data_IF_730084509451
#
_entry.id   IF_730084509451
#
_cell.length_a   1.000
_cell.length_b   1.000
_cell.length_c   1.000
_cell.angle_alpha   90.00
_cell.angle_beta   90.00
_cell.angle_gamma   90.00
#
_symmetry.space_group_name_H-M   'P 1'
#
loop_
_entity.id
_entity.type
_entity.pdbx_description
1 polymer ?
#
# COMPACT_ATOMS: atom_id res chain seq x y z
N UNK A 1 29.37 -15.19 16.25
CA UNK A 1 28.37 -16.14 15.47
C UNK A 1 26.66 -15.34 15.40
N UNK A 2 27.14 -14.33 16.68
CA UNK A 2 25.66 -13.80 17.06
C UNK A 2 25.61 -12.16 16.18
N UNK A 3 26.27 -11.77 15.62
CA UNK A 3 26.35 -10.35 15.36
C UNK A 3 25.40 -10.84 13.64
N UNK A 4 25.62 -11.36 12.72
CA UNK A 4 25.02 -11.91 11.41
C UNK A 4 23.24 -11.85 11.32
N UNK A 5 22.98 -12.31 12.26
CA UNK A 5 21.82 -12.50 11.96
C UNK A 5 20.76 -11.28 13.05
N UNK A 6 21.29 -10.47 13.81
CA UNK A 6 21.12 -8.99 14.30
C UNK A 6 20.70 -8.09 12.63
N UNK A 7 21.71 -8.14 11.72
CA UNK A 7 21.71 -7.41 10.64
C UNK A 7 20.94 -7.75 9.83
N UNK A 8 20.51 -8.81 9.20
CA UNK A 8 19.79 -9.59 8.61
C UNK A 8 18.01 -9.33 8.88
N UNK A 9 17.82 -9.25 10.17
CA UNK A 9 16.57 -8.98 10.72
C UNK A 9 16.28 -7.50 10.44
N UNK A 10 17.00 -6.69 10.66
CA UNK A 10 17.13 -5.35 10.61
C UNK A 10 16.69 -4.59 9.35
N UNK A 11 17.78 -5.33 8.33
CA UNK A 11 17.15 -4.81 6.84
C UNK A 11 16.13 -5.46 6.04
N UNK A 12 16.06 -6.41 6.59
CA UNK A 12 15.07 -7.38 5.77
C UNK A 12 13.28 -6.40 6.73
N UNK A 13 13.25 -5.58 8.12
CA UNK A 13 12.28 -5.16 8.22
C UNK A 13 12.15 -3.20 7.73
N UNK A 14 13.57 -3.19 7.45
CA UNK A 14 13.84 -2.19 6.60
C UNK A 14 12.72 -2.07 5.04
N UNK A 15 13.02 -3.05 4.64
CA UNK A 15 12.66 -3.69 3.47
C UNK A 15 11.31 -3.59 3.17
N UNK A 16 10.28 -3.85 4.62
CA UNK A 16 9.03 -4.39 4.44
C UNK A 16 8.33 -3.07 5.19
N UNK A 17 9.15 -2.15 5.48
CA UNK A 17 8.53 -1.08 5.88
C UNK A 17 8.40 0.58 4.82
N UNK A 18 9.99 0.15 4.04
CA UNK A 18 9.72 0.64 3.32
C UNK A 18 8.69 0.55 1.96
N UNK A 19 8.74 -0.49 1.86
CA UNK A 19 7.32 -1.12 0.84
C UNK A 19 6.50 -0.64 1.02
N UNK A 20 5.76 -0.71 2.60
CA UNK A 20 4.71 -0.33 3.11
C UNK A 20 4.39 1.71 2.79
N UNK A 21 5.30 2.17 2.91
CA UNK A 21 5.63 3.71 2.53
C UNK A 21 5.40 4.21 1.26
N UNK A 22 5.62 3.36 0.25
CA UNK A 22 5.76 3.53 -1.00
C UNK A 22 3.95 2.83 -1.43
N UNK A 23 3.38 1.98 -0.82
CA UNK A 23 2.19 1.97 -0.80
C UNK A 23 1.23 3.07 -0.39
N UNK A 24 1.33 3.54 0.97
CA UNK A 24 1.11 4.21 1.44
C UNK A 24 0.78 6.19 0.35
N UNK A 25 2.39 6.38 -0.43
CA UNK A 25 2.11 7.23 -1.57
C UNK A 25 1.61 7.06 -2.31
N UNK A 26 1.46 5.25 -2.89
CA UNK A 26 0.21 5.53 -3.82
C UNK A 26 -1.22 5.33 -3.58
N UNK A 27 -1.59 5.14 -2.64
CA UNK A 27 -2.92 5.25 -2.33
C UNK A 27 -3.10 6.89 -2.44
N UNK A 28 -2.78 7.75 -1.40
CA UNK A 28 -2.57 9.06 -1.30
C UNK A 28 -2.53 9.61 -2.93
N UNK A 29 -1.88 9.52 -3.70
CA UNK A 29 -2.04 9.67 -5.56
C UNK A 29 -3.40 9.04 -5.99
N UNK A 30 -3.44 7.81 -5.70
CA UNK A 30 -4.85 7.65 -6.63
C UNK A 30 -6.11 7.99 -6.40
N UNK A 31 -5.92 8.18 -4.52
CA UNK A 31 -7.07 9.08 -4.12
C UNK A 31 -7.06 10.90 -4.83
N UNK A 32 -6.22 11.51 -4.89
CA UNK A 32 -6.38 12.52 -5.14
C UNK A 32 -6.67 12.19 -6.52
N UNK A 33 -6.18 11.52 -7.07
CA UNK A 33 -7.08 11.22 -8.92
C UNK A 33 -8.28 10.96 -8.52
N UNK A 34 -8.72 10.78 -8.02
CA UNK A 34 -10.17 10.05 -7.37
C UNK A 34 -10.96 11.32 -6.72
N UNK A 35 -10.38 12.36 -6.20
CA UNK A 35 -11.48 13.14 -5.41
C UNK A 35 -11.68 14.05 -6.74
N UNK A 36 -11.00 14.08 -7.66
CA UNK A 36 -11.51 14.65 -8.92
C UNK A 36 -12.93 14.29 -9.89
N UNK A 37 -13.34 13.03 -9.70
CA UNK A 37 -13.92 12.41 -10.26
C UNK A 37 -15.04 12.02 -9.13
N UNK A 38 -15.43 11.91 -8.01
CA UNK A 38 -16.09 11.22 -6.93
C UNK A 38 -17.39 11.06 -6.91
N UNK A 39 -17.54 12.90 -7.46
CA UNK A 39 -18.86 13.58 -8.07
C UNK A 39 -19.53 12.61 -9.34
N UNK A 40 -18.76 12.01 -9.92
CA UNK A 40 -18.93 11.33 -11.81
C UNK A 40 -20.48 10.38 -11.30
N UNK A 41 -19.57 9.17 -10.32
CA UNK A 41 -20.52 7.79 -10.15
C UNK A 41 -20.73 7.54 -8.96
N UNK A 42 -21.17 6.90 -8.39
CA UNK A 42 -21.62 6.12 -7.06
C UNK A 42 -20.56 5.02 -7.29
N UNK A 43 -19.76 4.58 -8.07
CA UNK A 43 -18.72 3.97 -7.90
C UNK A 43 -17.51 4.59 -7.75
N UNK A 44 -17.41 5.64 -7.89
CA UNK A 44 -15.98 6.39 -7.98
C UNK A 44 -16.01 7.06 -6.52
N UNK A 45 -17.07 7.16 -6.13
CA UNK A 45 -16.81 7.83 -4.56
C UNK A 45 -17.12 6.22 -3.56
N UNK A 46 -17.55 5.57 -4.05
CA UNK A 46 -17.37 3.84 -3.23
C UNK A 46 -15.82 3.40 -3.58
N UNK A 47 -14.95 3.68 -4.05
CA UNK A 47 -13.54 3.48 -4.43
C UNK A 47 -12.78 4.85 -3.67
N UNK A 48 -12.91 6.10 -3.83
CA UNK A 48 -12.66 7.07 -2.64
C UNK A 48 -13.04 6.40 -1.56
N UNK A 49 -13.72 6.04 -1.27
CA UNK A 49 -14.04 5.60 0.38
C UNK A 49 -13.03 4.31 0.86
N UNK A 50 -13.13 3.13 -0.21
CA UNK A 50 -12.13 2.31 0.06
C UNK A 50 -10.77 2.70 -0.30
N UNK A 51 -10.08 3.32 -0.87
CA UNK A 51 -8.59 3.89 -0.77
C UNK A 51 -8.39 5.03 0.44
N UNK A 52 -9.37 5.10 1.12
CA UNK A 52 -9.46 6.31 2.12
C UNK A 52 -9.41 4.96 3.72
N UNK A 53 -10.02 4.13 3.49
CA UNK A 53 -9.89 3.15 4.74
C UNK A 53 -8.54 2.68 4.34
N UNK A 54 -8.06 1.91 3.25
CA UNK A 54 -7.09 1.34 2.61
C UNK A 54 -5.40 2.44 3.52
N UNK A 55 -5.88 3.61 2.85
CA UNK A 55 -4.74 4.42 3.71
C UNK A 55 -4.64 4.48 5.12
N UNK A 56 -5.99 4.73 6.10
CA UNK A 56 -5.85 5.10 7.43
C UNK A 56 -5.20 3.84 8.21
N UNK A 57 -5.96 2.17 7.77
CA UNK A 57 -5.15 1.11 7.89
C UNK A 57 -3.21 1.12 7.59
N UNK A 58 -3.18 1.01 6.83
CA UNK A 58 -1.67 1.82 6.63
C UNK A 58 -1.06 2.81 7.24
N UNK A 59 -1.41 3.65 7.69
CA UNK A 59 -1.08 5.04 8.63
C UNK A 59 -0.83 4.20 10.04
N UNK A 60 -2.20 3.64 10.39
CA UNK A 60 -2.68 3.12 11.71
C UNK A 60 -0.88 2.18 12.26
N UNK A 61 -1.17 1.02 11.35
CA UNK A 61 -0.23 -0.21 11.19
C UNK A 61 1.39 0.34 11.32
N UNK A 62 1.88 1.64 10.49
CA UNK A 62 3.03 1.89 10.33
C UNK A 62 3.75 3.37 10.66
N UNK A 63 2.78 4.15 11.34
CA UNK A 63 2.98 5.51 12.08
C UNK A 63 2.64 5.90 13.35
N UNK A 64 1.65 4.56 14.39
CA UNK A 64 1.11 5.04 15.43
C UNK A 64 1.38 3.96 16.17
N UNK A 65 2.18 3.43 16.70
CA UNK A 65 3.44 4.21 16.70
C UNK A 65 4.62 3.00 16.64
N UNK A 66 6.06 3.30 15.55
CA UNK A 66 6.94 2.49 14.86
C UNK A 66 7.18 1.82 16.03
N UNK A 67 7.77 2.00 17.57
CA UNK A 67 8.22 1.81 18.09
C UNK A 67 7.51 0.56 18.56
N UNK A 68 6.44 -0.03 18.54
CA UNK A 68 5.85 -1.32 18.80
C UNK A 68 6.16 -1.65 17.62
N UNK A 69 6.14 -1.40 16.47
CA UNK A 69 6.46 -2.67 15.39
C UNK A 69 7.96 -3.26 15.22
N UNK A 70 9.01 -2.28 16.07
CA UNK A 70 10.49 -2.47 15.96
C UNK A 70 10.05 -3.60 17.30
N UNK A 71 9.79 -3.45 18.58
CA UNK A 71 9.57 -3.71 19.84
C UNK A 71 9.15 -5.34 19.28
N UNK A 72 7.87 -5.65 18.78
CA UNK A 72 7.12 -6.62 18.72
C UNK A 72 8.17 -7.65 17.27
N UNK A 73 8.93 -6.87 16.41
CA UNK A 73 9.79 -7.54 15.27
C UNK A 73 11.15 -7.94 16.45
N UNK A 74 11.65 -7.58 17.32
CA UNK A 74 12.16 -8.29 18.80
C UNK A 74 12.02 -9.09 19.12
N UNK A 75 10.37 -9.58 19.48
CA UNK A 75 10.29 -10.41 20.58
C UNK A 75 9.21 -11.91 19.85
N UNK A 76 8.90 -11.15 18.51
CA UNK A 76 8.51 -12.12 17.28
C UNK A 76 9.06 -12.15 16.06
N UNK A 77 9.83 -11.97 15.59
CA UNK A 77 10.14 -11.54 14.21
C UNK A 77 9.19 -12.59 13.05
N UNK A 78 9.72 -13.68 13.28
CA UNK A 78 8.62 -14.43 12.34
C UNK A 78 7.33 -14.07 11.98
N UNK A 79 6.23 -14.07 12.88
CA UNK A 79 5.28 -13.95 13.35
C UNK A 79 4.14 -12.01 12.79
N UNK A 80 5.48 -11.33 13.09
CA UNK A 80 5.87 -9.92 12.86
C UNK A 80 5.46 -9.65 11.26
N UNK A 81 6.65 -10.29 10.88
CA UNK A 81 7.03 -10.86 9.33
C UNK A 81 5.70 -11.20 8.48
N UNK A 82 5.27 -12.33 9.22
CA UNK A 82 3.97 -12.85 8.01
C UNK A 82 2.93 -11.78 8.63
N UNK A 83 2.67 -11.49 9.59
CA UNK A 83 1.59 -10.49 9.49
C UNK A 83 1.97 -8.79 8.34
N UNK A 84 3.33 -8.41 8.56
CA UNK A 84 3.37 -7.31 7.80
C UNK A 84 3.07 -7.75 5.95
N UNK A 85 3.86 -8.94 5.44
CA UNK A 85 3.41 -9.70 4.34
C UNK A 85 1.86 -9.60 4.11
N UNK A 86 1.51 -10.34 4.93
CA UNK A 86 -0.38 -10.54 4.57
C UNK A 86 -0.81 -9.21 4.12
N UNK A 87 -0.81 -8.55 5.67
CA UNK A 87 -1.37 -7.26 5.30
C UNK A 87 -1.05 -5.91 4.03
N UNK A 88 0.09 -6.29 3.35
CA UNK A 88 1.04 -5.36 2.62
C UNK A 88 0.13 -6.14 1.37
N UNK A 89 -0.39 -7.67 1.11
CA UNK A 89 -0.90 -8.28 -0.13
C UNK A 89 -2.91 -7.87 0.35
N UNK A 90 -3.05 -7.71 1.18
CA UNK A 90 -4.13 -7.02 1.70
C UNK A 90 -4.38 -5.57 0.85
N UNK A 91 -3.89 -4.74 0.87
CA UNK A 91 -3.51 -3.26 0.47
C UNK A 91 -3.24 -3.57 -1.03
N UNK A 92 -2.06 -4.52 -1.11
CA UNK A 92 -2.00 -4.71 -2.65
C UNK A 92 -3.20 -4.89 -3.62
N UNK A 93 -3.88 -5.79 -2.97
CA UNK A 93 -5.31 -6.56 -3.60
C UNK A 93 -6.62 -5.40 -3.68
N UNK A 94 -6.30 -4.43 -2.59
CA UNK A 94 -7.60 -3.04 -2.59
C UNK A 94 -6.78 -2.33 -3.67
N UNK A 95 -5.48 -1.82 -3.92
CA UNK A 95 -5.08 -1.29 -4.41
C UNK A 95 -5.21 -1.62 -6.22
N UNK A 96 -5.09 -2.88 -6.76
CA UNK A 96 -5.71 -3.23 -7.53
C UNK A 96 -6.89 -3.40 -8.27
N UNK A 97 -7.80 -3.64 -7.38
CA UNK A 97 -9.28 -3.83 -7.65
C UNK A 97 -9.77 -2.04 -7.94
N UNK A 98 -8.86 -1.41 -7.62
CA UNK A 98 -9.27 -0.41 -7.24
C UNK A 98 -8.67 0.69 -8.93
N UNK A 99 -8.06 0.24 -9.15
CA UNK A 99 -7.02 -0.01 -10.41
C UNK A 99 -7.71 -0.11 -11.54
N UNK A 100 -8.21 -1.44 -11.44
CA UNK A 100 -9.61 -2.18 -12.43
C UNK A 100 -10.63 -1.63 -12.80
N UNK A 101 -11.47 -1.30 -11.63
CA UNK A 101 -12.51 -0.34 -11.99
C UNK A 101 -12.32 1.02 -12.54
N UNK A 102 -11.16 1.59 -12.50
CA UNK A 102 -10.90 2.86 -12.79
C UNK A 102 -10.09 2.74 -14.04
N UNK A 103 -9.81 1.64 -14.86
CA UNK A 103 -9.22 1.62 -16.23
C UNK A 103 -10.61 1.07 -17.04
N UNK A 104 -11.82 0.22 -16.14
CA UNK A 104 -13.40 0.18 -16.90
C UNK A 104 -14.41 1.41 -16.96
N UNK A 105 -14.28 2.63 -15.78
CA UNK A 105 -15.26 3.33 -15.97
C UNK A 105 -14.41 4.34 -16.39
N UNK A 106 -13.22 4.77 -16.88
CA UNK A 106 -12.31 6.02 -17.05
C UNK A 106 -12.42 6.09 -18.52
N UNK A 107 -12.23 7.18 -19.38
CA UNK A 107 -12.24 7.56 -20.50
C UNK A 107 -10.52 7.53 -20.86
N UNK A 108 -9.74 6.86 -21.89
CA UNK A 108 -8.48 6.49 -22.27
C UNK A 108 -7.53 7.97 -22.11
N UNK A 109 -8.30 8.77 -21.85
CA UNK A 109 -7.64 9.80 -21.73
C UNK A 109 -7.24 10.07 -19.84
N UNK A 110 -8.15 10.17 -18.82
CA UNK A 110 -8.29 10.27 -17.54
C UNK A 110 -7.61 9.22 -17.18
N UNK A 111 -7.55 7.73 -17.54
CA UNK A 111 -6.71 6.90 -17.70
C UNK A 111 -5.25 7.17 -18.17
N UNK A 112 -4.59 7.89 -18.87
CA UNK A 112 -3.47 8.69 -19.25
C UNK A 112 -2.70 9.61 -18.14
N UNK A 113 -3.72 10.24 -17.60
CA UNK A 113 -3.37 10.90 -16.48
C UNK A 113 -3.26 10.17 -15.00
N UNK A 114 -3.55 9.19 -15.66
CA UNK A 114 -3.07 7.97 -13.96
C UNK A 114 -2.50 6.82 -14.56
N UNK A 115 -1.93 6.93 -15.33
CA UNK A 115 -1.31 5.67 -16.34
C UNK A 115 0.14 5.57 -15.51
N UNK A 116 0.65 6.41 -15.59
CA UNK A 116 2.17 6.45 -14.68
C UNK A 116 2.17 6.31 -13.35
N UNK A 117 1.46 6.10 -12.57
CA UNK A 117 0.76 5.78 -11.49
C UNK A 117 0.38 4.49 -11.34
N UNK A 118 -0.48 3.98 -12.27
CA UNK A 118 -1.12 2.78 -12.34
C UNK A 118 -0.13 1.77 -12.64
N UNK A 119 0.68 2.31 -13.73
CA UNK A 119 2.10 0.98 -13.91
C UNK A 119 2.69 1.49 -13.07
N UNK A 120 3.64 1.57 -12.48
CA UNK A 120 4.27 1.71 -11.30
C UNK A 120 3.51 1.38 -10.05
N UNK A 121 2.62 1.09 -9.99
CA UNK A 121 1.63 0.04 -8.72
C UNK A 121 1.94 -1.10 -9.53
N UNK A 122 1.49 -1.40 -10.86
CA UNK A 122 1.32 -2.69 -11.44
C UNK A 122 2.70 -3.49 -11.35
N UNK A 123 3.72 -2.38 -11.52
CA UNK A 123 5.19 -3.30 -11.57
C UNK A 123 5.55 -3.29 -10.05
N UNK A 124 5.63 -2.47 -8.88
CA UNK A 124 5.73 -2.30 -7.69
C UNK A 124 5.11 -3.84 -7.34
N UNK A 125 3.80 -4.39 -7.42
CA UNK A 125 3.11 -5.67 -7.40
C UNK A 125 3.70 -7.08 -7.69
N UNK A 126 3.80 -6.60 -8.80
CA UNK A 126 4.38 -7.84 -9.76
C UNK A 126 5.76 -8.05 -9.66
N UNK A 127 6.93 -6.85 -9.16
CA UNK A 127 8.47 -7.94 -8.43
C UNK A 127 8.29 -8.53 -7.85
N UNK A 128 8.25 -9.59 -7.54
CA UNK A 128 8.62 -11.16 -6.46
C UNK A 128 9.58 -11.00 -5.50
#
# INVERSE_FOLDING_TARGET
MKDRAHGGNRKKLSELLEKELLFLEIVRKLRAGLAKLEDRSESFKHLAEELKACEAEIVKRHFFPINKTIDAWIKQPLAVEEELIRTTQEDQSTILHVIEVLEEELTKKEIEELRGEIQRVREMLTTR
#
